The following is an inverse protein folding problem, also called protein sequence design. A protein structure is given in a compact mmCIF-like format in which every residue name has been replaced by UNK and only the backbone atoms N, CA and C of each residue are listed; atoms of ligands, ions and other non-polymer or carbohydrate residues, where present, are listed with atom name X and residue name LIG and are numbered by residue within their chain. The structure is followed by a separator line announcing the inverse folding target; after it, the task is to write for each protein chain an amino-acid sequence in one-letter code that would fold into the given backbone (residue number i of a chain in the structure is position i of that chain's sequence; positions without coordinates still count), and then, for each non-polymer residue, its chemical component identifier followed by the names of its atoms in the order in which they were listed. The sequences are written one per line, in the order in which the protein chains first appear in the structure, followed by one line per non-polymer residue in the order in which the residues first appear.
data_IF_819469819053
#
_entry.id   IF_819469819053
#
_cell.length_a   1.000
_cell.length_b   1.000
_cell.length_c   1.000
_cell.angle_alpha   90.00
_cell.angle_beta   90.00
_cell.angle_gamma   90.00
#
_symmetry.space_group_name_H-M   'P 1'
#
loop_
_entity.id
_entity.type
_entity.pdbx_description
1 polymer ?
#
# COMPACT_ATOMS: atom_id res chain seq x y z
N UNK A 1 -15.37 9.66 39.80
CA UNK A 1 -14.82 10.56 38.36
C UNK A 1 -13.11 9.98 38.10
N UNK A 2 -12.38 9.31 38.97
CA UNK A 2 -11.00 9.20 38.64
C UNK A 2 -11.07 7.92 37.84
N UNK A 3 -11.69 6.89 38.09
CA UNK A 3 -11.55 5.72 37.53
C UNK A 3 -11.61 6.33 35.92
N UNK A 4 -13.15 6.66 35.43
CA UNK A 4 -13.66 6.69 34.57
C UNK A 4 -12.13 7.69 33.56
N UNK A 5 -11.79 8.62 33.82
CA UNK A 5 -11.21 9.17 33.44
C UNK A 5 -9.68 8.72 33.01
N UNK A 6 -9.11 7.88 34.15
CA UNK A 6 -7.88 6.82 33.86
C UNK A 6 -8.58 5.89 32.64
N UNK A 7 -9.78 4.98 32.70
CA UNK A 7 -10.25 4.49 31.52
C UNK A 7 -10.33 5.04 30.26
N UNK A 8 -11.08 6.11 29.98
CA UNK A 8 -10.64 7.10 29.00
C UNK A 8 -9.27 7.25 27.97
N UNK A 9 -8.30 8.42 29.21
CA UNK A 9 -6.80 7.88 28.85
C UNK A 9 -6.15 6.49 28.41
N UNK A 10 -6.54 5.67 28.84
CA UNK A 10 -6.17 4.40 28.03
C UNK A 10 -6.31 4.06 26.66
N UNK A 11 -8.02 3.83 26.77
CA UNK A 11 -8.20 3.84 25.61
C UNK A 11 -7.96 5.04 24.50
N UNK A 12 -7.89 6.48 24.80
CA UNK A 12 -7.10 7.23 23.80
C UNK A 12 -5.86 6.66 22.78
N UNK A 13 -4.69 5.91 24.42
CA UNK A 13 -3.20 5.87 24.17
C UNK A 13 -3.42 4.32 23.07
N UNK A 14 -4.47 3.46 23.22
CA UNK A 14 -4.83 2.65 22.71
C UNK A 14 -4.84 3.10 21.40
N UNK A 15 -6.15 3.76 21.16
CA UNK A 15 -6.97 4.08 20.21
C UNK A 15 -5.49 4.41 19.42
N UNK A 16 -4.75 5.84 19.94
CA UNK A 16 -3.53 6.34 19.10
C UNK A 16 -2.25 5.42 18.73
N UNK A 17 -2.47 4.23 19.32
CA UNK A 17 -1.31 3.05 18.90
C UNK A 17 -1.43 2.24 17.78
N UNK A 18 -3.12 2.03 17.81
CA UNK A 18 -3.63 0.95 16.78
C UNK A 18 -3.91 2.03 15.32
N UNK A 19 -4.24 3.36 15.19
CA UNK A 19 -4.40 4.50 14.50
C UNK A 19 -2.74 4.55 14.11
N UNK A 20 -1.75 4.74 14.60
CA UNK A 20 -0.02 4.49 14.47
C UNK A 20 0.50 3.17 13.34
N UNK A 21 -0.15 2.02 14.01
CA UNK A 21 -0.02 1.19 13.59
C UNK A 21 -0.68 0.94 12.30
N UNK A 22 -1.66 1.15 11.98
CA UNK A 22 -2.42 0.59 10.85
C UNK A 22 -3.06 2.08 10.05
N UNK A 23 -2.61 3.49 10.27
CA UNK A 23 -2.91 4.50 9.17
C UNK A 23 -1.47 5.02 9.10
N UNK A 24 -1.42 5.19 8.02
CA UNK A 24 -0.01 5.69 6.90
C UNK A 24 -1.32 7.35 6.38
N UNK A 25 -0.56 8.27 7.47
CA UNK A 25 -0.96 9.76 6.64
C UNK A 25 0.53 10.34 6.25
N UNK A 26 0.32 11.18 5.10
CA UNK A 26 1.34 12.23 4.20
C UNK A 26 0.17 13.51 4.24
N UNK A 27 0.74 14.26 4.95
CA UNK A 27 0.07 15.54 4.45
C UNK A 27 0.09 16.43 3.57
N UNK A 28 1.51 16.86 3.40
CA UNK A 28 1.80 17.09 1.87
C UNK A 28 1.23 16.77 1.03
N UNK A 29 0.89 15.19 0.45
CA UNK A 29 -0.09 14.94 -0.69
C UNK A 29 -1.56 14.41 -0.26
N UNK A 30 -1.42 14.89 1.06
CA UNK A 30 -3.60 14.58 1.19
C UNK A 30 -3.20 13.14 1.30
N UNK A 31 -2.53 12.66 1.77
CA UNK A 31 -2.64 11.03 1.31
C UNK A 31 -2.79 10.52 2.99
N UNK A 32 -4.36 9.44 2.85
CA UNK A 32 -4.63 8.35 4.29
C UNK A 32 -4.74 7.50 3.89
N UNK A 33 -4.34 5.77 3.91
CA UNK A 33 -3.74 4.97 3.53
C UNK A 33 -4.32 4.13 4.95
N UNK A 34 -5.12 3.21 5.11
CA UNK A 34 -5.39 2.00 6.10
C UNK A 34 -4.53 1.20 5.45
N UNK A 35 -3.73 0.51 6.30
CA UNK A 35 -3.22 -1.02 5.94
C UNK A 35 -4.14 -1.62 7.02
N UNK A 36 -4.50 -3.14 6.55
CA UNK A 36 -4.96 -3.83 7.08
C UNK A 36 -3.83 -4.58 7.19
N UNK A 37 -3.69 -5.60 8.57
CA UNK A 37 -3.16 -6.65 8.86
C UNK A 37 -3.59 -7.64 8.41
N UNK A 38 -2.43 -9.11 8.02
CA UNK A 38 -3.03 -10.42 7.78
C UNK A 38 -2.43 -11.14 8.89
N UNK A 39 -2.77 -11.95 9.25
CA UNK A 39 -2.45 -12.93 10.31
C UNK A 39 -0.94 -13.89 9.76
N UNK A 40 -0.33 -13.41 8.68
CA UNK A 40 0.77 -13.96 8.33
C UNK A 40 2.24 -12.89 8.92
N UNK A 41 3.15 -13.57 9.56
CA UNK A 41 4.39 -12.82 9.62
C UNK A 41 4.52 -12.20 8.33
N UNK A 42 4.75 -10.94 8.04
CA UNK A 42 5.28 -9.86 7.12
C UNK A 42 6.36 -8.88 7.60
N UNK A 43 7.08 -8.76 7.30
CA UNK A 43 8.52 -8.36 7.81
C UNK A 43 8.57 -6.48 7.06
N UNK A 44 7.91 -6.05 5.71
CA UNK A 44 8.28 -4.86 5.83
C UNK A 44 7.16 -3.93 6.41
N UNK A 45 7.97 -2.78 6.93
CA UNK A 45 7.68 -1.74 7.25
C UNK A 45 6.47 -1.01 5.83
N UNK A 46 5.47 -1.04 5.85
CA UNK A 46 4.74 0.30 4.70
C UNK A 46 5.31 1.40 4.81
N UNK A 47 5.94 1.61 5.94
CA UNK A 47 6.50 3.43 5.98
C UNK A 47 7.89 3.12 4.73
N UNK A 48 8.23 2.48 5.16
CA UNK A 48 9.29 2.25 4.11
C UNK A 48 9.26 1.82 2.69
N UNK A 49 8.53 1.43 2.67
CA UNK A 49 7.65 1.39 1.34
C UNK A 49 7.31 2.33 0.54
N UNK A 50 6.16 3.09 1.27
CA UNK A 50 5.75 4.45 0.51
C UNK A 50 6.60 5.52 0.98
N UNK A 51 7.57 5.61 1.56
CA UNK A 51 9.14 6.45 1.29
C UNK A 51 9.88 6.50 0.20
N UNK A 52 10.02 5.32 0.06
CA UNK A 52 11.03 4.65 -1.24
C UNK A 52 9.72 4.90 -2.57
N UNK A 53 8.30 4.52 -2.64
CA UNK A 53 7.58 4.92 -3.90
C UNK A 53 7.84 6.19 -3.79
N UNK A 54 7.48 7.33 -2.73
CA UNK A 54 7.51 8.37 -2.99
C UNK A 54 8.75 9.29 -3.42
N UNK A 55 10.04 8.50 -3.10
CA UNK A 55 11.34 9.20 -3.77
C UNK A 55 11.79 8.95 -5.27
N UNK A 56 11.58 7.18 -5.41
CA UNK A 56 12.44 6.78 -6.73
C UNK A 56 10.44 6.60 -8.08
N UNK A 57 8.78 6.87 -7.58
CA UNK A 57 8.36 6.77 -8.64
C UNK A 57 7.12 8.02 -7.57
N UNK A 58 7.65 9.28 -7.39
CA UNK A 58 6.73 10.56 -6.85
C UNK A 58 5.08 10.48 -7.85
N UNK A 59 4.47 10.43 -9.30
CA UNK A 59 4.03 10.27 -9.94
C UNK A 59 2.80 8.57 -9.51
N UNK A 60 3.50 7.93 -9.35
CA UNK A 60 2.68 6.43 -8.99
C UNK A 60 2.37 6.92 -7.20
N UNK A 61 3.48 7.47 -6.41
CA UNK A 61 2.91 7.90 -5.19
C UNK A 61 1.65 9.06 -4.94
N UNK A 62 1.77 9.92 -6.03
CA UNK A 62 0.86 10.71 -5.88
C UNK A 62 -0.58 10.12 -6.49
N UNK A 63 -0.36 9.57 -7.38
CA UNK A 63 -2.16 8.60 -8.27
C UNK A 63 -2.24 7.46 -6.50
N UNK A 64 -1.34 6.71 -5.94
CA UNK A 64 -1.98 6.56 -4.71
C UNK A 64 -2.61 7.04 -3.55
N UNK A 65 -1.86 8.03 -3.47
CA UNK A 65 -2.38 8.94 -2.37
C UNK A 65 -3.96 9.70 -2.86
N UNK A 66 -4.21 9.49 -4.20
CA UNK A 66 -5.47 9.97 -5.04
C UNK A 66 -6.65 8.85 -4.65
N UNK A 67 -6.14 8.23 -5.07
CA UNK A 67 -7.26 6.76 -5.47
C UNK A 67 -7.23 5.64 -4.57
N UNK A 68 -6.03 5.43 -4.11
CA UNK A 68 -6.35 4.38 -2.84
C UNK A 68 -6.05 5.10 -0.97
N UNK A 69 -7.38 4.49 -1.09
CA UNK A 69 -7.74 4.51 1.05
C UNK A 69 -7.66 2.93 1.54
N UNK A 70 -6.98 1.72 0.96
CA UNK A 70 -6.63 0.66 1.85
C UNK A 70 -5.82 0.06 0.89
N UNK A 71 -5.11 -0.43 2.04
CA UNK A 71 -3.91 -1.78 1.49
C UNK A 71 -3.99 -2.76 2.55
N UNK A 72 -4.57 -4.11 1.60
CA UNK A 72 -5.19 -5.25 2.64
C UNK A 72 -3.54 -6.02 2.15
N UNK A 73 -2.96 -6.61 2.81
CA UNK A 73 -1.61 -8.11 3.19
C UNK A 73 -2.69 -9.47 2.84
N UNK A 74 -2.73 -10.07 1.65
CA UNK A 74 -3.44 -10.98 1.23
C UNK A 74 -2.61 -11.93 0.05
N UNK A 75 -2.19 -13.41 0.88
CA UNK A 75 -1.50 -13.45 0.08
C UNK A 75 -2.10 -14.87 -1.11
N UNK A 76 -3.60 -15.31 -0.78
CA UNK A 76 -4.45 -15.52 -1.04
C UNK A 76 -4.41 -15.11 -2.62
N UNK A 77 -4.15 -13.53 -2.97
CA UNK A 77 -4.08 -12.88 -4.02
C UNK A 77 -2.28 -12.50 -4.82
N UNK A 78 -2.12 -13.15 -5.82
CA UNK A 78 -0.88 -12.92 -6.27
C UNK A 78 0.22 -13.76 -5.99
N UNK A 79 0.02 -14.50 -4.63
CA UNK A 79 1.21 -15.37 -3.86
C UNK A 79 2.72 -14.50 -3.41
N UNK A 80 3.70 -14.92 -2.91
CA UNK A 80 4.17 -14.19 -2.14
C UNK A 80 4.93 -12.70 -2.62
N UNK A 81 5.08 -12.85 -3.56
CA UNK A 81 6.29 -11.64 -4.10
C UNK A 81 4.50 -10.54 -5.50
N UNK A 82 3.73 -11.16 -4.91
CA UNK A 82 2.41 -11.01 -6.22
C UNK A 82 1.46 -9.96 -5.26
N UNK A 83 0.29 -8.68 -5.98
CA UNK A 83 -0.90 -8.50 -5.49
C UNK A 83 -1.70 -9.13 -6.43
N UNK A 84 -2.88 -7.80 -6.29
CA UNK A 84 -4.30 -7.99 -6.83
C UNK A 84 -4.77 -6.84 -6.81
N UNK A 85 -6.05 -6.40 -8.06
CA UNK A 85 -6.69 -5.25 -8.09
C UNK A 85 -8.21 -5.50 -8.23
N UNK A 86 -8.84 -5.42 -7.94
CA UNK A 86 -10.65 -6.07 -7.83
C UNK A 86 -11.41 -5.06 -8.33
N UNK A 87 -11.99 -4.83 -9.48
CA UNK A 87 -12.66 -3.28 -9.95
C UNK A 87 -13.92 -3.09 -9.03
N UNK A 88 -14.47 -4.39 -8.13
CA UNK A 88 -15.33 -4.13 -7.37
C UNK A 88 -15.21 -3.41 -6.26
N UNK A 89 -13.62 -3.15 -5.76
CA UNK A 89 -13.00 -2.58 -4.57
C UNK A 89 -12.46 -1.64 -4.97
N UNK A 90 -12.26 -0.38 -6.18
CA UNK A 90 -11.46 0.52 -6.73
C UNK A 90 -10.44 1.58 -6.07
N UNK A 91 -10.88 1.53 -4.38
CA UNK A 91 -9.97 1.90 -3.17
C UNK A 91 -9.00 0.93 -2.63
N UNK A 92 -9.12 -0.13 -3.17
CA UNK A 92 -8.03 -1.19 -2.22
C UNK A 92 -7.09 -1.95 -3.19
N UNK A 93 -6.08 -1.79 -2.54
CA UNK A 93 -5.39 -2.41 -3.43
C UNK A 93 -4.62 -4.04 -2.78
N UNK A 94 -4.62 -5.02 -3.21
CA UNK A 94 -4.31 -6.20 -2.17
C UNK A 94 -2.77 -7.04 -2.69
N UNK A 95 -1.76 -7.12 -1.51
CA UNK A 95 -0.57 -6.93 -1.80
C UNK A 95 -0.32 -8.63 -0.82
N UNK A 96 0.49 -9.87 -1.66
CA UNK A 96 0.95 -10.55 -1.21
C UNK A 96 1.97 -10.17 -0.38
N UNK A 97 2.22 -11.55 0.50
CA UNK A 97 3.34 -11.38 1.54
C UNK A 97 4.62 -11.48 1.24
N UNK A 98 5.46 -10.21 1.45
CA UNK A 98 6.82 -9.84 0.84
C UNK A 98 8.26 -10.55 1.57
N UNK A 99 8.89 -11.32 0.53
CA UNK A 99 10.04 -11.74 1.32
C UNK A 99 11.06 -10.77 1.68
N UNK A 100 10.25 -9.51 2.88
CA UNK A 100 11.21 -8.49 3.27
C UNK A 100 12.29 -7.80 2.07
N UNK A 101 11.58 -7.80 0.98
CA UNK A 101 12.10 -6.66 -0.19
C UNK A 101 11.49 -5.37 -0.78
N UNK A 102 11.97 -4.60 -0.08
CA UNK A 102 10.77 -3.08 -0.65
C UNK A 102 11.15 -2.84 -1.74
N UNK A 103 12.06 -2.76 -2.47
CA UNK A 103 11.95 -2.88 -4.00
C UNK A 103 11.10 -3.52 -4.49
N UNK A 104 10.96 -4.91 -4.54
CA UNK A 104 10.23 -6.00 -5.26
C UNK A 104 8.41 -5.25 -4.69
N UNK A 105 8.52 -5.20 -3.31
CA UNK A 105 6.79 -4.43 -3.02
C UNK A 105 6.38 -3.41 -3.51
N UNK A 106 7.57 -2.59 -3.92
CA UNK A 106 7.17 -0.77 -4.41
C UNK A 106 6.65 -1.08 -5.95
N UNK A 107 7.38 -1.85 -6.24
CA UNK A 107 7.50 -3.05 -7.91
C UNK A 107 5.34 -3.18 -7.85
N UNK A 108 5.38 -4.29 -6.86
CA UNK A 108 4.36 -5.14 -7.08
C UNK A 108 2.61 -3.63 -6.81
N UNK A 109 3.26 -2.91 -5.90
CA UNK A 109 2.49 -1.42 -5.39
C UNK A 109 2.15 -0.56 -6.96
N UNK A 110 3.26 -0.65 -7.58
CA UNK A 110 3.13 -0.02 -9.10
C UNK A 110 2.10 -0.90 -10.10
N UNK A 111 2.67 -2.10 -10.30
CA UNK A 111 2.24 -3.02 -10.45
C UNK A 111 0.08 -2.79 -10.68
N UNK A 112 -0.08 -2.68 -9.03
CA UNK A 112 -1.78 -2.69 -8.54
C UNK A 112 -1.75 -1.32 -8.84
N UNK A 113 -1.69 -0.61 -9.12
CA UNK A 113 -2.05 0.75 -9.19
C UNK A 113 -1.91 1.18 -10.93
N UNK A 114 -1.14 0.62 -11.88
CA UNK A 114 -1.51 0.42 -13.19
C UNK A 114 -3.03 -0.30 -13.22
N UNK A 115 -3.25 -1.07 -12.65
CA UNK A 115 -5.10 -1.68 -12.80
C UNK A 115 -6.03 -0.91 -12.38
N UNK A 116 -5.42 -0.25 -11.09
CA UNK A 116 -6.69 0.73 -10.31
C UNK A 116 -6.63 2.41 -11.79
N UNK A 117 -5.54 2.03 -12.42
CA UNK A 117 -5.31 3.03 -13.35
C UNK A 117 -6.40 2.91 -14.59
N UNK A 118 -5.84 1.50 -15.02
CA UNK A 118 -7.02 1.33 -16.26
C UNK A 118 -8.50 1.49 -15.72
N UNK A 119 -8.75 0.68 -15.07
CA UNK A 119 -9.70 0.70 -14.32
C UNK A 119 -10.54 2.32 -14.12
N UNK A 120 -9.52 3.12 -13.61
CA UNK A 120 -10.36 4.67 -13.85
C UNK A 120 -10.39 5.08 -14.63
N UNK A 121 -9.97 4.77 -15.60
CA UNK A 121 -9.64 5.13 -17.49
C UNK A 121 -10.62 4.52 -17.66
N UNK A 122 -11.54 3.24 -17.62
CA UNK A 122 -12.45 2.81 -18.06
C UNK A 122 -11.72 1.46 -19.46
N UNK A 123 -10.72 1.40 -18.83
CA UNK A 123 -10.13 0.37 -19.81
C UNK A 123 -9.97 -0.96 -19.29
N UNK A 124 -10.19 -1.95 -20.52
CA UNK A 124 -9.75 -3.47 -20.02
C UNK A 124 -8.17 -3.55 -18.97
N UNK A 125 -8.36 -4.15 -18.21
CA UNK A 125 -7.08 -4.93 -17.17
C UNK A 125 -6.04 -5.52 -18.12
N UNK A 126 -4.86 -5.21 -18.52
CA UNK A 126 -3.85 -5.74 -19.08
C UNK A 126 -3.13 -6.16 -18.30
N UNK A 127 -2.68 -7.21 -18.12
CA UNK A 127 -1.58 -8.01 -17.18
C UNK A 127 0.02 -7.57 -17.90
N UNK A 128 0.21 -7.62 -19.40
CA UNK A 128 1.66 -7.76 -19.88
C UNK A 128 2.00 -5.88 -19.10
N UNK A 129 0.91 -4.85 -19.51
CA UNK A 129 1.41 -3.21 -19.64
C UNK A 129 1.56 -3.39 -17.81
N UNK A 130 0.95 -3.91 -17.01
CA UNK A 130 1.61 -3.60 -15.43
C UNK A 130 2.53 -4.19 -15.22
N UNK A 131 2.40 -5.76 -15.46
CA UNK A 131 4.02 -6.26 -15.23
C UNK A 131 5.16 -5.45 -16.26
N UNK A 132 5.17 -4.78 -17.09
CA UNK A 132 5.93 -3.63 -17.85
C UNK A 132 6.64 -2.76 -16.76
N UNK A 133 4.87 -2.15 -16.41
CA UNK A 133 5.62 -0.78 -15.46
C UNK A 133 6.19 -1.31 -13.85
N UNK A 134 5.81 -2.21 -13.50
CA UNK A 134 6.84 -2.90 -12.60
C UNK A 134 8.02 -3.41 -12.66
N UNK A 135 8.17 -3.81 -14.03
CA UNK A 135 9.80 -3.87 -14.56
C UNK A 135 10.41 -2.99 -14.60
N UNK A 136 10.41 -2.11 -15.15
CA UNK A 136 10.45 -0.47 -16.12
C UNK A 136 11.19 0.43 -14.12
N UNK A 137 10.45 -0.05 -13.66
CA UNK A 137 10.60 0.76 -12.23
C UNK A 137 11.67 -0.13 -11.58
N UNK A 138 11.75 -1.70 -11.27
CA UNK A 138 13.04 -2.47 -10.73
C UNK A 138 14.38 -1.54 -11.77
N UNK A 139 14.20 -2.32 -12.78
CA UNK A 139 15.17 -1.67 -14.06
C UNK A 139 16.25 -0.11 -13.85
N UNK A 140 15.15 0.89 -13.30
CA UNK A 140 15.47 1.74 -13.03
C UNK A 140 16.18 1.99 -11.65
N UNK A 141 15.76 1.64 -11.33
CA UNK A 141 17.04 1.31 -9.62
C UNK A 141 18.34 0.67 -10.03
N UNK A 142 18.59 0.28 -10.97
CA UNK A 142 19.84 -0.42 -11.17
C UNK A 142 20.78 0.73 -12.47
N UNK A 143 20.08 1.21 -12.73
CA UNK A 143 20.37 2.40 -13.70
C UNK A 143 21.10 3.35 -13.35
N UNK A 144 21.81 3.59 -11.91
CA UNK A 144 22.36 4.60 -11.58
C UNK A 144 23.39 3.84 -10.75
#
# INVERSE_FOLDING_TARGET
MMKWFKLLFVLLVIGAFVYKSFVYTDEQYYCSIKVLPSFQPSNWDFRKVFKMLKQTAPEEYQYMCANVSTISKDMSCGGFDGGCYYTEQRRTLYIGNDQDNIAVTTAVIIHELCHARQNNEGRPLIESECYQKGASYLNGLYSY
#
